data_IF_453214340220
#
_entry.id   IF_453214340220
#
_cell.length_a   1.000
_cell.length_b   1.000
_cell.length_c   1.000
_cell.angle_alpha   90.00
_cell.angle_beta   90.00
_cell.angle_gamma   90.00
#
_symmetry.space_group_name_H-M   'P 1'
#
loop_
_entity.id
_entity.type
_entity.pdbx_description
1 polymer ?
#
# COMPACT_ATOMS: atom_id res chain seq x y z
N UNK A 1 -9.14 -16.94 -15.89
CA UNK A 1 -9.81 -16.10 -15.62
C UNK A 1 -10.58 -16.24 -14.05
N UNK A 2 -10.73 -17.14 -13.27
CA UNK A 2 -11.15 -17.47 -12.34
C UNK A 2 -10.40 -16.23 -11.44
N UNK A 3 -9.34 -15.89 -11.09
CA UNK A 3 -8.56 -15.15 -10.05
C UNK A 3 -8.64 -13.41 -10.53
N UNK A 4 -9.02 -13.70 -11.59
CA UNK A 4 -9.66 -11.97 -11.94
C UNK A 4 -10.91 -11.31 -11.43
N UNK A 5 -11.85 -12.64 -11.87
CA UNK A 5 -12.97 -12.26 -11.12
C UNK A 5 -13.14 -12.10 -9.22
N UNK A 6 -12.11 -12.75 -8.83
CA UNK A 6 -12.31 -13.43 -7.61
C UNK A 6 -11.14 -11.54 -6.67
N UNK A 7 -10.47 -11.32 -7.90
CA UNK A 7 -9.87 -10.08 -7.39
C UNK A 7 -10.82 -8.87 -7.68
N UNK A 8 -11.53 -9.03 -8.41
CA UNK A 8 -13.18 -7.73 -8.77
C UNK A 8 -13.60 -7.90 -7.78
N UNK A 9 -14.10 -9.34 -7.38
CA UNK A 9 -14.87 -9.11 -6.08
C UNK A 9 -14.52 -8.81 -4.73
N UNK A 10 -12.98 -9.14 -4.16
CA UNK A 10 -12.73 -8.41 -3.87
C UNK A 10 -12.29 -7.03 -3.58
N UNK A 11 -11.76 -6.41 -4.98
CA UNK A 11 -12.03 -5.07 -4.66
C UNK A 11 -13.11 -4.45 -4.79
N UNK A 12 -14.09 -4.93 -5.00
CA UNK A 12 -15.68 -4.16 -4.57
C UNK A 12 -16.29 -4.16 -3.71
N UNK A 13 -15.50 -5.32 -2.67
CA UNK A 13 -15.98 -4.89 -1.07
C UNK A 13 -14.96 -4.53 -0.45
N UNK A 14 -13.63 -3.61 -0.95
CA UNK A 14 -12.32 -2.50 -0.23
C UNK A 14 -13.32 -1.38 -1.24
N UNK A 15 -13.30 -0.80 -1.81
CA UNK A 15 -14.27 0.49 -2.22
C UNK A 15 -15.50 0.61 -1.82
N UNK A 16 -15.90 -0.09 -1.18
CA UNK A 16 -17.33 0.02 -0.21
C UNK A 16 -17.29 0.28 0.86
N UNK A 17 -16.24 0.23 1.57
CA UNK A 17 -15.83 0.14 2.98
C UNK A 17 -15.09 1.54 3.00
N UNK A 18 -14.17 1.95 1.68
CA UNK A 18 -13.58 3.86 2.14
C UNK A 18 -14.70 4.50 1.93
N UNK A 19 -15.86 4.24 1.62
CA UNK A 19 -16.91 5.55 1.93
C UNK A 19 -17.47 5.60 3.27
N UNK A 20 -16.45 6.75 3.61
CA UNK A 20 -16.89 7.22 4.92
C UNK A 20 -18.56 6.94 5.45
N UNK A 21 -18.24 5.80 6.50
CA UNK A 21 -20.00 6.40 7.14
C UNK A 21 -19.47 4.94 8.76
N UNK A 22 -19.61 6.47 9.54
CA UNK A 22 -19.30 5.48 10.98
C UNK A 22 -19.82 7.21 12.07
N UNK A 23 -21.18 6.92 12.70
CA UNK A 23 -20.92 7.46 13.80
C UNK A 23 -20.59 7.74 15.08
N UNK A 24 -20.43 8.57 15.85
CA UNK A 24 -19.59 8.21 16.84
C UNK A 24 -20.69 7.95 18.11
N UNK A 25 -19.82 7.40 18.88
CA UNK A 25 -20.10 6.58 20.53
C UNK A 25 -19.92 6.52 21.47
N UNK A 26 -19.63 7.44 22.43
CA UNK A 26 -18.57 7.56 23.55
C UNK A 26 -18.89 6.98 24.35
N UNK A 27 -17.42 6.63 24.93
CA UNK A 27 -17.68 7.03 26.87
C UNK A 27 -17.92 5.55 27.25
N UNK A 28 -16.62 5.03 27.93
CA UNK A 28 -16.99 4.33 29.53
C UNK A 28 -15.33 3.75 30.24
N UNK A 29 -14.28 4.12 30.64
CA UNK A 29 -13.45 3.83 30.81
C UNK A 29 -13.77 2.38 32.00
N UNK A 30 -12.34 1.70 32.45
CA UNK A 30 -11.98 1.35 33.65
C UNK A 30 -10.55 0.41 33.11
N UNK A 31 -9.10 1.02 33.85
CA UNK A 31 -8.63 0.53 35.14
C UNK A 31 -7.76 -0.81 34.62
N UNK A 32 -6.66 -0.74 34.57
CA UNK A 32 -5.42 -1.64 35.30
C UNK A 32 -5.64 -3.38 35.48
N UNK A 33 -4.73 -3.75 34.88
CA UNK A 33 -4.15 -4.70 35.73
C UNK A 33 -2.50 -5.29 34.86
N UNK A 34 -1.71 -5.26 35.72
CA UNK A 34 -0.47 -5.44 34.92
C UNK A 34 -0.16 -6.75 35.42
N UNK A 35 0.78 -7.16 34.37
CA UNK A 35 0.73 -9.07 33.99
C UNK A 35 3.02 -9.02 33.79
N UNK A 36 3.15 -9.41 34.64
CA UNK A 36 4.98 -9.43 34.87
C UNK A 36 4.98 -10.69 33.79
N UNK A 37 5.97 -11.13 33.82
CA UNK A 37 7.17 -12.62 33.23
C UNK A 37 7.15 -12.61 31.94
N UNK A 38 8.01 -13.37 31.45
CA UNK A 38 9.23 -13.98 31.30
C UNK A 38 9.95 -14.24 30.51
N UNK A 39 11.66 -13.67 31.29
CA UNK A 39 12.74 -13.96 29.80
C UNK A 39 12.98 -15.09 29.26
N UNK A 40 12.91 -15.38 28.05
CA UNK A 40 13.23 -16.59 27.55
C UNK A 40 14.46 -16.41 27.50
N UNK A 41 15.42 -17.31 27.66
CA UNK A 41 16.88 -17.92 27.75
C UNK A 41 16.57 -19.15 26.72
N UNK A 42 17.54 -18.60 25.57
CA UNK A 42 18.71 -19.63 25.21
C UNK A 42 18.21 -20.34 24.09
N UNK A 43 18.45 -20.07 22.40
CA UNK A 43 18.91 -21.30 21.80
C UNK A 43 20.25 -20.90 20.81
N UNK A 44 20.99 -21.83 20.71
CA UNK A 44 22.51 -21.63 20.64
C UNK A 44 22.39 -22.60 19.09
N UNK A 45 22.07 -22.35 17.90
CA UNK A 45 22.92 -23.08 16.85
C UNK A 45 23.63 -21.64 16.16
N UNK A 46 24.97 -22.45 15.29
CA UNK A 46 26.02 -21.83 14.75
C UNK A 46 25.78 -21.32 13.03
N UNK A 47 25.06 -20.14 12.41
CA UNK A 47 25.47 -19.90 10.99
C UNK A 47 26.18 -18.34 11.80
N UNK A 48 27.27 -17.79 11.10
CA UNK A 48 27.54 -16.74 11.42
C UNK A 48 27.16 -15.56 10.49
N UNK A 49 25.49 -15.02 10.62
CA UNK A 49 25.19 -14.42 10.62
C UNK A 49 26.41 -13.09 10.77
N UNK A 50 26.97 -12.16 10.57
CA UNK A 50 27.65 -10.82 10.48
C UNK A 50 26.58 -10.17 11.38
N UNK A 51 26.32 -9.89 12.51
CA UNK A 51 25.50 -8.97 12.83
C UNK A 51 25.95 -7.92 13.35
N UNK A 52 26.03 -7.05 12.37
CA UNK A 52 25.92 -5.70 12.59
C UNK A 52 25.63 -4.92 13.93
N UNK A 53 26.26 -4.92 14.55
CA UNK A 53 25.93 -4.17 16.16
C UNK A 53 24.65 -3.07 15.81
N UNK A 54 23.61 -2.81 16.76
CA UNK A 54 22.39 -2.16 16.70
C UNK A 54 22.56 -0.69 16.99
N UNK A 55 22.74 0.09 15.46
CA UNK A 55 22.15 0.73 15.19
C UNK A 55 21.04 1.57 15.25
N UNK A 56 20.58 2.19 15.22
CA UNK A 56 18.99 2.16 14.79
C UNK A 56 19.09 1.94 13.33
N UNK A 57 18.56 0.85 12.48
CA UNK A 57 18.41 1.25 11.59
C UNK A 57 17.87 2.12 10.62
N UNK A 58 18.23 2.69 9.81
CA UNK A 58 17.78 4.03 9.03
C UNK A 58 16.55 3.93 8.11
N UNK A 59 15.66 4.45 8.87
CA UNK A 59 14.24 4.49 7.73
C UNK A 59 14.39 4.42 6.40
N UNK A 60 15.38 4.84 5.90
CA UNK A 60 15.91 4.92 3.97
C UNK A 60 17.71 5.32 4.82
N UNK A 61 18.27 4.11 3.47
CA UNK A 61 19.67 4.71 3.17
C UNK A 61 19.67 5.69 1.49
N UNK A 62 20.67 6.79 2.02
CA UNK A 62 20.49 7.90 0.83
C UNK A 62 21.48 7.12 -0.36
N UNK A 63 21.92 5.68 0.21
CA UNK A 63 22.76 4.81 -1.00
C UNK A 63 22.15 3.89 -1.54
N UNK A 64 20.46 3.61 -1.31
CA UNK A 64 20.11 2.76 -2.01
C UNK A 64 18.50 3.23 -2.70
N UNK A 65 18.11 2.59 -3.33
CA UNK A 65 16.82 2.93 -4.56
C UNK A 65 15.69 3.70 -3.37
N UNK A 66 15.59 3.00 -1.57
CA UNK A 66 14.58 3.50 -0.66
C UNK A 66 14.86 4.79 -0.38
N UNK A 67 16.44 5.49 -0.30
CA UNK A 67 17.05 6.91 0.01
C UNK A 67 17.00 7.78 -0.98
N UNK A 68 17.19 7.22 -2.53
CA UNK A 68 17.04 7.89 -3.45
C UNK A 68 16.23 8.12 -3.95
N UNK A 69 15.31 7.39 -3.67
CA UNK A 69 13.59 7.67 -4.41
C UNK A 69 13.58 9.48 -4.71
N UNK A 70 12.87 9.68 -6.21
CA UNK A 70 12.36 10.77 -6.27
C UNK A 70 11.38 10.48 -7.12
N UNK A 71 10.34 12.07 -7.22
CA UNK A 71 9.08 11.85 -8.11
C UNK A 71 8.99 13.07 -8.17
N UNK A 72 8.05 13.48 -9.33
CA UNK A 72 7.23 14.62 -9.68
C UNK A 72 6.10 14.58 -8.38
N UNK A 73 6.41 15.76 -7.29
CA UNK A 73 4.84 15.08 -6.07
C UNK A 73 3.97 16.46 -6.46
N UNK A 74 2.67 15.80 -6.02
CA UNK A 74 1.76 16.62 -6.33
C UNK A 74 1.51 17.94 -5.82
N UNK A 75 0.59 18.56 -6.67
CA UNK A 75 0.86 20.61 -6.21
C UNK A 75 -0.27 20.77 -5.90
N UNK A 76 -0.31 20.56 -4.56
CA UNK A 76 -1.46 20.99 -3.31
C UNK A 76 -2.17 22.32 -4.06
N UNK A 77 -1.07 23.19 -3.85
CA UNK A 77 -1.73 24.49 -4.53
C UNK A 77 -2.34 25.09 -6.39
N UNK A 78 -2.30 23.71 -6.52
CA UNK A 78 -2.94 24.01 -8.05
C UNK A 78 -4.49 24.53 -8.31
N UNK A 79 -4.72 25.19 -8.26
CA UNK A 79 -6.02 25.89 -8.89
C UNK A 79 -6.78 25.15 -9.63
N UNK A 80 -8.37 24.37 -8.84
CA UNK A 80 -9.23 23.49 -9.36
C UNK A 80 -10.29 24.17 -9.24
N UNK A 81 -10.34 25.40 -8.94
CA UNK A 81 -11.79 25.93 -8.70
C UNK A 81 -12.50 26.20 -9.96
N UNK A 82 -11.92 26.25 -11.12
CA UNK A 82 -12.86 26.12 -12.25
C UNK A 82 -12.93 25.08 -13.21
N UNK A 83 -12.13 24.06 -12.28
CA UNK A 83 -12.98 22.26 -12.48
C UNK A 83 -14.15 21.81 -11.63
N UNK A 84 -13.94 22.57 -10.49
CA UNK A 84 -14.83 22.25 -9.26
C UNK A 84 -16.55 22.89 -9.72
N UNK A 85 -16.27 24.11 -10.33
CA UNK A 85 -17.09 24.92 -10.32
C UNK A 85 -17.66 24.77 -11.84
N UNK A 86 -17.02 24.29 -12.80
CA UNK A 86 -17.44 24.08 -14.45
C UNK A 86 -17.99 22.26 -14.52
N UNK A 87 -18.12 21.60 -12.91
CA UNK A 87 -18.29 20.34 -13.07
C UNK A 87 -19.88 20.13 -13.38
N UNK A 88 -20.26 18.99 -14.38
CA UNK A 88 -20.90 17.83 -14.30
C UNK A 88 -21.39 16.80 -14.39
N UNK A 89 -22.51 16.18 -13.66
CA UNK A 89 -22.66 14.60 -14.15
C UNK A 89 -22.24 13.72 -14.95
N UNK A 90 -22.23 14.60 -16.25
CA UNK A 90 -22.10 13.93 -17.73
C UNK A 90 -20.75 13.74 -17.95
N UNK A 91 -20.26 14.54 -17.64
CA UNK A 91 -18.95 15.31 -17.99
C UNK A 91 -17.91 14.56 -16.82
N UNK A 92 -17.80 13.69 -15.70
CA UNK A 92 -17.05 13.57 -14.68
C UNK A 92 -15.74 12.99 -15.28
N UNK A 93 -15.56 11.96 -15.83
CA UNK A 93 -14.44 11.50 -16.68
C UNK A 93 -13.40 12.74 -17.00
N UNK A 94 -14.25 13.58 -17.55
CA UNK A 94 -12.87 14.52 -18.04
C UNK A 94 -12.80 15.99 -16.76
N UNK A 95 -13.47 15.79 -15.77
CA UNK A 95 -12.91 16.40 -14.10
C UNK A 95 -12.17 15.17 -13.70
N UNK A 96 -12.46 14.42 -13.59
CA UNK A 96 -11.40 13.23 -13.08
C UNK A 96 -9.49 13.40 -13.80
N UNK A 97 -9.74 13.40 -14.81
CA UNK A 97 -8.02 13.32 -15.76
C UNK A 97 -7.90 14.95 -16.03
N UNK A 98 -8.84 15.76 -15.72
CA UNK A 98 -8.50 17.13 -15.87
C UNK A 98 -7.31 17.64 -14.09
N UNK A 99 -8.46 17.28 -13.42
CA UNK A 99 -8.13 17.59 -11.64
C UNK A 99 -7.19 16.93 -11.22
N UNK A 100 -6.86 15.79 -11.60
CA UNK A 100 -5.67 15.10 -11.70
C UNK A 100 -4.39 15.15 -12.26
N UNK A 101 -4.49 15.97 -13.57
CA UNK A 101 -3.70 16.39 -14.24
C UNK A 101 -3.04 17.50 -13.85
N UNK A 102 -3.84 18.29 -13.41
CA UNK A 102 -3.57 19.85 -12.52
C UNK A 102 -2.73 19.33 -11.17
N UNK A 103 -2.99 18.70 -10.30
CA UNK A 103 -2.32 18.36 -8.91
C UNK A 103 -1.82 16.86 -8.53
N UNK A 104 -1.90 15.75 -9.29
CA UNK A 104 -1.25 14.57 -9.03
C UNK A 104 -0.88 13.44 -10.55
N UNK A 105 0.00 14.58 -11.50
CA UNK A 105 0.29 13.74 -12.20
C UNK A 105 0.37 12.71 -12.82
N UNK A 106 0.99 12.17 -11.96
CA UNK A 106 1.36 10.58 -12.31
C UNK A 106 0.15 9.31 -12.03
N UNK A 107 -0.95 10.01 -10.66
CA UNK A 107 -2.46 9.82 -11.10
C UNK A 107 -3.16 9.88 -12.13
N UNK A 108 -3.06 11.07 -12.55
CA UNK A 108 -3.47 11.39 -14.00
C UNK A 108 -3.02 9.96 -15.25
N UNK A 109 -1.75 9.92 -15.12
CA UNK A 109 -1.11 8.52 -15.74
C UNK A 109 -1.62 7.35 -15.80
N UNK A 110 -1.61 7.35 -14.36
CA UNK A 110 -2.52 5.92 -13.96
C UNK A 110 -3.52 5.66 -14.85
N UNK A 111 -4.35 6.73 -14.86
CA UNK A 111 -6.07 6.57 -14.99
C UNK A 111 -6.36 6.71 -16.44
N UNK A 112 -5.74 7.31 -16.96
CA UNK A 112 -5.69 7.45 -18.51
C UNK A 112 -5.14 6.03 -19.45
N UNK A 113 -3.89 5.29 -18.47
CA UNK A 113 -3.39 3.99 -19.44
C UNK A 113 -4.10 3.35 -18.75
N UNK A 114 -4.95 3.27 -17.45
CA UNK A 114 -5.75 2.15 -17.24
C UNK A 114 -7.14 2.14 -18.02
N UNK A 115 -7.52 3.07 -18.37
CA UNK A 115 -8.80 3.18 -19.34
C UNK A 115 -8.67 3.12 -20.41
N UNK A 116 -7.47 2.90 -21.07
CA UNK A 116 -7.08 3.11 -22.81
C UNK A 116 -6.63 1.34 -23.03
N UNK A 117 -5.62 1.27 -21.86
CA UNK A 117 -4.91 -0.58 -22.12
C UNK A 117 -6.01 -1.58 -21.61
N UNK A 118 -6.62 -1.18 -20.60
CA UNK A 118 -7.89 -2.76 -19.75
C UNK A 118 -9.11 -1.88 -20.32
N UNK A 119 -9.42 -2.14 -21.65
CA UNK A 119 -10.38 -2.30 -22.22
C UNK A 119 -11.43 -3.00 -21.82
N UNK A 120 -11.24 -3.97 -20.59
CA UNK A 120 -12.88 -5.01 -20.04
C UNK A 120 -13.78 -3.93 -19.28
N UNK A 121 -12.69 -2.96 -18.92
CA UNK A 121 -13.89 -2.42 -17.39
C UNK A 121 -12.65 -1.18 -17.65
N UNK A 122 -14.37 -0.07 -18.20
CA UNK A 122 -13.81 1.61 -17.58
C UNK A 122 -13.63 1.72 -16.19
N UNK A 123 -11.96 1.74 -15.35
CA UNK A 123 -12.27 1.97 -13.97
C UNK A 123 -12.97 3.08 -13.62
N UNK A 124 -12.69 4.51 -14.00
CA UNK A 124 -13.66 5.97 -13.82
C UNK A 124 -14.66 5.58 -13.17
N UNK A 125 -15.75 4.75 -14.37
CA UNK A 125 -16.83 4.06 -14.10
C UNK A 125 -16.89 3.31 -12.63
N UNK A 126 -15.95 2.60 -12.88
CA UNK A 126 -16.61 1.50 -12.09
C UNK A 126 -16.19 1.66 -10.22
N UNK A 127 -15.40 2.71 -10.46
CA UNK A 127 -15.24 3.33 -9.07
C UNK A 127 -15.43 4.43 -8.48
N UNK A 128 -16.25 5.55 -9.33
CA UNK A 128 -17.45 5.88 -9.47
C UNK A 128 -18.10 6.25 -7.99
N UNK A 129 -19.12 4.52 -8.85
CA UNK A 129 -19.72 4.09 -8.33
C UNK A 129 -21.13 4.56 -7.97
N UNK A 130 -21.25 5.33 -8.63
CA UNK A 130 -22.80 6.11 -9.09
C UNK A 130 -22.44 7.44 -8.17
N UNK A 131 -21.52 7.68 -7.87
CA UNK A 131 -20.87 9.13 -6.74
C UNK A 131 -20.87 10.01 -7.40
N UNK A 132 -21.20 10.29 -8.89
CA UNK A 132 -21.57 11.74 -9.44
C UNK A 132 -21.93 12.64 -9.92
N UNK A 133 -22.80 12.79 -8.76
CA UNK A 133 -23.87 13.62 -8.27
C UNK A 133 -23.18 14.74 -7.75
N UNK A 134 -21.77 15.56 -7.61
CA UNK A 134 -21.00 16.49 -7.29
C UNK A 134 -20.33 16.29 -7.72
N UNK A 135 -19.17 17.39 -7.65
CA UNK A 135 -17.73 17.92 -7.96
C UNK A 135 -16.82 17.74 -6.48
N UNK A 136 -18.02 17.49 -5.67
CA UNK A 136 -16.93 16.94 -4.28
C UNK A 136 -17.27 15.81 -3.68
N UNK A 137 -18.38 15.20 -4.08
CA UNK A 137 -18.31 13.26 -4.09
C UNK A 137 -17.36 13.18 -5.16
N UNK A 138 -17.36 13.70 -6.21
CA UNK A 138 -16.10 13.10 -7.14
C UNK A 138 -14.63 13.36 -6.65
N UNK A 139 -14.35 14.43 -6.36
CA UNK A 139 -13.38 14.88 -5.60
C UNK A 139 -12.93 13.58 -4.56
N UNK A 140 -14.16 13.11 -3.85
CA UNK A 140 -13.89 11.99 -2.74
C UNK A 140 -13.56 11.02 -3.22
N UNK A 141 -13.47 10.65 -4.45
CA UNK A 141 -13.48 9.62 -5.06
C UNK A 141 -12.21 9.30 -6.04
N UNK A 142 -11.63 10.65 -5.90
CA UNK A 142 -10.33 10.63 -6.87
C UNK A 142 -8.93 9.37 -6.30
N UNK A 143 -9.04 9.28 -5.05
CA UNK A 143 -7.92 8.38 -4.63
C UNK A 143 -8.30 6.87 -4.81
N UNK A 144 -9.52 6.78 -4.84
CA UNK A 144 -9.71 4.96 -5.18
C UNK A 144 -10.50 4.73 -6.38
N UNK A 145 -10.04 6.14 -7.35
CA UNK A 145 -10.43 5.71 -8.56
C UNK A 145 -8.73 5.80 -8.71
N UNK A 146 -7.80 6.22 -8.52
CA UNK A 146 -6.23 6.13 -9.22
C UNK A 146 -5.63 4.98 -8.55
N UNK A 147 -6.46 4.11 -7.25
CA UNK A 147 -5.61 3.10 -6.82
C UNK A 147 -6.11 1.85 -8.11
N UNK A 148 -7.46 2.01 -8.15
CA UNK A 148 -8.36 0.78 -8.76
C UNK A 148 -7.76 0.81 -10.13
N UNK A 149 -7.61 2.09 -10.79
CA UNK A 149 -7.33 2.28 -11.73
C UNK A 149 -5.63 1.82 -12.09
N UNK A 150 -4.86 1.76 -11.00
CA UNK A 150 -3.56 0.96 -11.15
C UNK A 150 -3.61 0.08 -10.91
N UNK A 151 -4.14 -0.93 -10.25
CA UNK A 151 -4.43 -2.47 -10.43
C UNK A 151 -5.16 -2.41 -11.73
N UNK A 152 -5.80 -1.76 -12.63
CA UNK A 152 -5.91 -2.76 -13.59
C UNK A 152 -4.83 -2.41 -14.84
N UNK A 153 -4.26 -1.31 -14.73
CA UNK A 153 -2.97 -0.68 -15.47
C UNK A 153 -1.85 -2.21 -15.42
N UNK A 154 -1.63 -2.05 -13.97
CA UNK A 154 -1.14 -3.44 -13.84
C UNK A 154 -1.29 -4.71 -14.53
N UNK A 155 -2.48 -4.60 -14.04
CA UNK A 155 -3.12 -6.09 -14.86
C UNK A 155 -3.03 -6.38 -16.62
N UNK A 156 -3.17 -4.96 -17.15
CA UNK A 156 -2.82 -4.87 -18.51
C UNK A 156 -1.76 -5.19 -18.96
N UNK A 157 -0.56 -4.77 -18.48
CA UNK A 157 0.95 -4.59 -18.16
C UNK A 157 1.34 -5.82 -18.30
N UNK A 158 0.92 -6.44 -16.93
CA UNK A 158 1.15 -8.00 -16.93
C UNK A 158 0.71 -9.07 -17.77
N UNK A 159 1.11 -10.45 -17.06
CA UNK A 159 0.46 -11.37 -17.47
C UNK A 159 0.94 -12.75 -16.85
N UNK A 160 0.46 -14.07 -17.17
CA UNK A 160 0.35 -15.47 -16.66
C UNK A 160 2.09 -15.72 -16.03
N UNK A 161 1.95 -15.40 -14.37
CA UNK A 161 3.09 -15.29 -13.81
C UNK A 161 4.43 -14.41 -14.25
N UNK A 162 3.44 -13.07 -14.96
CA UNK A 162 4.21 -12.05 -14.28
C UNK A 162 3.33 -10.92 -13.99
N UNK A 163 3.53 -10.13 -12.95
CA UNK A 163 3.30 -9.13 -12.41
C UNK A 163 4.04 -7.65 -12.49
N UNK A 164 3.24 -7.28 -13.62
CA UNK A 164 4.07 -5.98 -13.95
C UNK A 164 3.56 -4.72 -12.54
N UNK A 165 4.24 -3.56 -11.95
CA UNK A 165 4.10 -2.80 -11.04
C UNK A 165 4.29 -1.34 -12.09
N UNK A 166 3.17 -0.51 -12.14
CA UNK A 166 3.72 0.97 -12.31
C UNK A 166 3.41 2.10 -11.31
N UNK A 167 4.61 2.51 -11.17
CA UNK A 167 4.93 3.10 -10.07
C UNK A 167 4.86 4.91 -10.67
N UNK A 168 5.16 4.79 -11.82
CA UNK A 168 5.27 6.30 -12.15
C UNK A 168 5.62 5.94 -14.16
N UNK A 169 5.58 7.10 -14.26
CA UNK A 169 5.80 6.88 -16.31
C UNK A 169 6.96 6.40 -16.30
N UNK A 170 7.73 6.68 -15.70
CA UNK A 170 9.48 6.24 -15.82
C UNK A 170 9.57 4.61 -15.44
N UNK A 171 8.96 4.70 -14.54
CA UNK A 171 9.31 3.40 -13.71
C UNK A 171 8.33 2.37 -13.69
N UNK A 172 8.59 1.34 -14.60
CA UNK A 172 7.76 0.11 -14.33
C UNK A 172 8.52 -0.80 -14.17
N UNK A 173 7.86 -1.83 -13.17
CA UNK A 173 8.64 -2.71 -12.25
C UNK A 173 8.01 -4.45 -12.80
N UNK A 174 8.84 -5.10 -13.47
CA UNK A 174 8.13 -6.92 -13.58
C UNK A 174 8.94 -7.70 -13.20
N UNK A 175 8.36 -8.49 -11.79
CA UNK A 175 8.61 -9.41 -11.57
C UNK A 175 7.75 -10.70 -11.83
N UNK A 176 8.55 -11.96 -11.62
CA UNK A 176 7.96 -12.57 -12.27
C UNK A 176 7.96 -13.86 -10.64
N UNK A 177 6.87 -15.09 -11.30
CA UNK A 177 6.71 -16.13 -9.59
C UNK A 177 6.11 -15.21 -8.31
N UNK A 178 5.79 -14.39 -8.14
CA UNK A 178 5.54 -13.32 -7.20
C UNK A 178 4.28 -13.74 -6.41
N UNK A 179 3.39 -14.81 -7.28
CA UNK A 179 1.73 -15.85 -6.05
C UNK A 179 2.70 -16.48 -5.83
N UNK A 180 1.38 -17.44 -4.96
CA UNK A 180 1.35 -18.42 -4.30
C UNK A 180 2.00 -20.18 -5.09
N UNK A 181 2.65 -20.71 -4.22
CA UNK A 181 2.84 -22.05 -5.44
C UNK A 181 1.35 -22.90 -5.96
N UNK A 182 0.50 -22.42 -5.42
CA UNK A 182 -1.02 -23.19 -5.49
C UNK A 182 -1.25 -22.52 -6.85
N UNK A 183 -1.04 -21.08 -7.24
CA UNK A 183 -0.87 -20.76 -8.13
C UNK A 183 -0.13 -19.99 -9.64
N UNK A 184 0.92 -20.96 -9.05
CA UNK A 184 2.10 -20.91 -10.01
C UNK A 184 3.06 -19.87 -9.96
N UNK A 185 3.28 -19.48 -8.79
CA UNK A 185 4.22 -18.64 -8.16
C UNK A 185 5.05 -19.25 -7.23
N UNK A 186 6.13 -18.71 -6.12
CA UNK A 186 7.21 -19.31 -5.61
C UNK A 186 6.63 -18.75 -4.26
N UNK A 187 5.85 -18.30 -3.70
CA UNK A 187 5.67 -17.54 -2.49
C UNK A 187 4.69 -18.33 -1.53
N UNK A 188 4.32 -18.09 -0.60
CA UNK A 188 3.38 -17.69 0.76
C UNK A 188 1.76 -17.03 -0.02
N UNK A 189 0.56 -17.77 0.64
CA UNK A 189 -0.79 -16.70 0.31
C UNK A 189 -0.21 -15.82 1.59
N UNK A 190 -0.41 -14.34 0.99
CA UNK A 190 0.04 -13.41 2.14
C UNK A 190 -0.75 -13.69 3.48
N UNK A 191 -2.14 -14.01 3.87
CA UNK A 191 -2.67 -14.33 4.60
C UNK A 191 -1.87 -15.55 5.81
N UNK A 192 -0.79 -16.00 5.41
CA UNK A 192 0.42 -16.49 5.95
C UNK A 192 0.64 -15.74 7.42
N UNK A 193 0.84 -14.25 7.40
CA UNK A 193 1.22 -13.45 8.52
C UNK A 193 0.04 -13.42 9.94
N UNK A 194 -1.07 -14.09 9.46
CA UNK A 194 -1.97 -14.72 10.47
C UNK A 194 -1.69 -15.07 11.61
N UNK A 195 -0.54 -15.71 11.11
CA UNK A 195 -0.30 -17.05 12.14
C UNK A 195 0.74 -16.52 12.88
N UNK A 196 1.40 -15.16 13.17
CA UNK A 196 2.80 -14.88 13.37
C UNK A 196 1.75 -14.12 15.01
N UNK A 197 3.21 -14.11 15.64
CA UNK A 197 2.86 -13.56 17.11
C UNK A 197 2.36 -11.84 17.20
N UNK A 198 2.55 -11.07 15.48
CA UNK A 198 2.48 -9.91 15.35
C UNK A 198 0.68 -9.61 14.99
N UNK A 199 0.02 -10.63 14.41
CA UNK A 199 -1.10 -10.81 14.13
C UNK A 199 -2.18 -10.02 15.49
N UNK A 200 -1.67 -10.13 16.66
CA UNK A 200 -2.31 -9.94 17.75
C UNK A 200 -2.09 -8.28 17.84
N UNK A 201 -1.49 -7.49 17.30
CA UNK A 201 -1.28 -6.33 17.72
C UNK A 201 -1.71 -5.51 16.81
N UNK A 202 -2.36 -5.92 15.81
CA UNK A 202 -3.47 -4.73 14.94
C UNK A 202 -4.93 -5.35 14.98
N UNK A 203 -5.91 -5.78 16.04
CA UNK A 203 -6.79 -6.42 15.65
C UNK A 203 -8.28 -6.52 15.38
N UNK A 204 -8.23 -7.30 14.13
CA UNK A 204 -9.30 -7.24 13.20
C UNK A 204 -9.90 -5.39 12.91
N UNK A 205 -9.18 -5.06 11.51
CA UNK A 205 -9.77 -4.30 11.70
C UNK A 205 -9.85 -4.43 10.02
N UNK A 206 -10.49 -3.41 9.28
CA UNK A 206 -11.19 -3.34 7.71
C UNK A 206 -9.73 -4.43 6.90
N UNK A 207 -8.98 -3.89 7.38
CA UNK A 207 -7.38 -3.73 5.97
C UNK A 207 -7.19 -5.44 6.72
N UNK A 208 -6.97 -5.89 7.56
CA UNK A 208 -7.06 -7.47 7.75
C UNK A 208 -8.43 -8.34 7.56
N UNK A 209 -9.12 -7.78 7.46
CA UNK A 209 -10.35 -8.29 7.28
C UNK A 209 -10.38 -8.76 5.90
N UNK A 210 -10.32 -7.43 4.67
CA UNK A 210 -10.01 -7.51 3.72
C UNK A 210 -8.89 -8.14 2.80
N UNK A 211 -7.83 -8.25 2.98
CA UNK A 211 -6.55 -8.81 2.56
C UNK A 211 -6.04 -9.90 3.37
N UNK A 212 -6.29 -9.99 4.28
CA UNK A 212 -5.57 -11.19 4.77
C UNK A 212 -6.67 -12.43 5.69
N UNK A 213 -8.09 -11.91 5.42
CA UNK A 213 -8.93 -12.64 5.92
C UNK A 213 -9.65 -13.77 4.92
N UNK A 214 -10.46 -12.62 4.18
CA UNK A 214 -11.83 -12.47 3.11
C UNK A 214 -10.89 -13.31 2.01
N UNK A 215 -11.81 -13.39 0.43
CA UNK A 215 -10.84 -14.44 -0.57
C UNK A 215 -9.90 -13.78 -1.34
N UNK A 216 -9.29 -12.67 -0.64
CA UNK A 216 -7.86 -11.99 -1.09
C UNK A 216 -6.89 -12.80 -0.23
N UNK A 217 -7.08 -13.43 0.61
CA UNK A 217 -6.18 -13.73 1.67
C UNK A 217 -5.20 -14.91 1.48
N UNK A 218 -5.70 -15.91 0.57
CA UNK A 218 -5.01 -16.67 -0.72
C UNK A 218 -4.08 -16.44 -1.80
N UNK A 219 -3.47 -14.46 -2.14
CA UNK A 219 -2.68 -14.18 -3.30
C UNK A 219 -1.41 -14.26 -2.41
N UNK A 220 -0.48 -14.49 -3.25
CA UNK A 220 1.50 -14.26 -2.65
C UNK A 220 1.40 -12.90 -2.86
N UNK A 221 2.73 -12.85 -2.39
CA UNK A 221 3.88 -11.79 -2.07
C UNK A 221 3.34 -10.57 -3.38
N UNK A 222 3.31 -11.01 -4.40
CA UNK A 222 2.95 -10.05 -5.67
C UNK A 222 1.83 -9.37 -5.20
N UNK A 223 0.74 -9.65 -5.20
CA UNK A 223 -0.46 -9.01 -4.64
C UNK A 223 -0.15 -7.75 -3.12
N UNK A 224 0.57 -8.59 -2.55
CA UNK A 224 0.93 -8.05 -1.22
C UNK A 224 1.36 -6.53 -1.68
N UNK A 225 2.38 -6.91 -2.95
CA UNK A 225 3.28 -5.18 -2.98
C UNK A 225 2.43 -4.96 -3.99
N UNK A 226 1.47 -4.99 -4.78
CA UNK A 226 1.04 -4.64 -5.71
C UNK A 226 0.06 -3.49 -4.76
N UNK A 227 -0.98 -4.15 -3.50
CA UNK A 227 -1.69 -3.34 -2.79
C UNK A 227 -0.91 -2.45 -2.50
N UNK A 228 0.84 -2.92 -1.89
CA UNK A 228 1.61 -1.57 -1.39
C UNK A 228 2.03 -0.80 -2.06
N UNK A 229 2.14 -0.21 -3.61
CA UNK A 229 1.95 0.66 -4.55
C UNK A 229 0.80 1.33 -4.92
N UNK A 230 -0.07 0.33 -4.83
CA UNK A 230 -1.46 1.28 -5.18
C UNK A 230 -2.13 2.37 -3.34
N UNK A 231 -1.58 1.87 -2.35
CA UNK A 231 -1.74 2.64 -0.76
C UNK A 231 -0.76 3.40 -1.07
N UNK A 232 0.32 3.88 -1.92
CA UNK A 232 1.12 4.86 -2.03
C UNK A 232 0.72 6.17 -2.85
N UNK A 233 0.04 5.07 -3.76
CA UNK A 233 -1.30 5.89 -4.96
C UNK A 233 -1.92 6.68 -4.00
N UNK A 234 -2.83 5.91 -3.11
CA UNK A 234 -3.99 6.90 -2.32
C UNK A 234 -3.55 8.12 -1.50
N UNK A 235 -2.47 7.81 -1.11
CA UNK A 235 -2.35 8.80 -0.19
C UNK A 235 -1.28 10.15 -0.87
N UNK A 236 -0.91 9.54 -2.55
CA UNK A 236 -0.27 10.76 -2.78
C UNK A 236 -1.11 11.45 -3.81
N UNK A 237 -2.66 10.77 -3.90
CA UNK A 237 -3.90 11.49 -3.91
C UNK A 237 -4.25 12.03 -2.86
N UNK A 238 -4.43 11.58 -2.24
CA UNK A 238 -5.11 12.37 -0.80
C UNK A 238 -4.45 13.55 -0.52
N UNK A 239 -3.24 13.58 -0.35
CA UNK A 239 -2.52 14.93 0.03
C UNK A 239 -2.77 15.61 -1.22
N UNK A 240 -2.77 15.41 -2.43
CA UNK A 240 -3.28 16.64 -3.46
C UNK A 240 -4.39 17.27 -3.15
N UNK A 241 -5.45 16.68 -2.88
CA UNK A 241 -6.90 16.76 -2.41
C UNK A 241 -7.04 16.42 -1.25
N UNK A 242 -6.03 17.23 -0.17
CA UNK A 242 -6.52 17.27 1.12
C UNK A 242 -7.35 18.18 1.87
N UNK A 243 -7.17 19.73 0.80
CA UNK A 243 -8.58 20.90 0.90
C UNK A 243 -9.95 20.09 0.84
N UNK A 244 -10.10 19.23 -0.24
CA UNK A 244 -11.39 18.50 -0.43
C UNK A 244 -11.76 17.58 0.65
N UNK A 245 -10.83 17.46 1.84
CA UNK A 245 -11.28 16.49 3.07
C UNK A 245 -12.98 17.53 3.50
N UNK A 246 -13.59 17.02 3.92
CA UNK A 246 -14.66 17.74 4.85
C UNK A 246 -13.93 18.44 6.06
N UNK A 247 -14.69 19.16 6.45
CA UNK A 247 -13.73 20.02 7.55
C UNK A 247 -14.52 19.02 8.78
N UNK A 248 -13.23 18.80 9.52
CA UNK A 248 -13.67 17.94 10.49
C UNK A 248 -13.81 16.17 10.41
N UNK A 249 -13.21 15.92 9.04
CA UNK A 249 -13.14 14.61 8.89
C UNK A 249 -11.62 14.25 8.78
N UNK A 250 -11.54 13.03 9.23
CA UNK A 250 -10.25 12.47 9.01
C UNK A 250 -10.30 10.92 7.98
N UNK A 251 -9.33 10.53 7.57
CA UNK A 251 -9.16 9.69 6.77
C UNK A 251 -8.08 8.27 7.12
N UNK A 252 -8.07 7.10 6.29
CA UNK A 252 -7.50 6.46 6.56
C UNK A 252 -5.86 6.25 5.84
N UNK A 253 -5.98 7.61 4.61
CA UNK A 253 -5.20 7.32 3.66
C UNK A 253 -3.36 7.01 3.94
N UNK A 254 -3.05 7.56 5.39
CA UNK A 254 -1.04 7.07 6.23
C UNK A 254 -1.81 5.85 6.61
N UNK A 255 -2.79 5.56 7.15
CA UNK A 255 -2.70 4.44 7.93
C UNK A 255 -2.70 3.13 6.86
N UNK A 256 -3.47 3.16 5.94
CA UNK A 256 -3.30 1.85 4.71
C UNK A 256 -2.07 1.77 4.04
N UNK A 257 -1.53 2.55 3.85
CA UNK A 257 0.17 2.64 3.83
C UNK A 257 1.15 1.96 4.69
N UNK A 258 0.80 2.67 5.90
CA UNK A 258 1.32 1.86 6.61
C UNK A 258 1.03 0.53 7.43
N UNK A 259 -0.16 0.07 7.08
CA UNK A 259 -0.23 -1.18 7.44
C UNK A 259 0.71 -2.27 6.54
N UNK A 260 0.31 -1.56 4.82
CA UNK A 260 1.33 -2.22 4.59
C UNK A 260 2.53 -2.42 3.92
N UNK A 261 3.12 -1.38 4.70
CA UNK A 261 4.50 -1.69 4.97
C UNK A 261 4.70 -2.62 6.60
N UNK A 262 4.08 -2.70 7.08
CA UNK A 262 4.13 -3.37 7.91
C UNK A 262 3.87 -5.14 7.82
N UNK A 263 2.81 -5.28 7.05
CA UNK A 263 2.36 -6.14 6.48
C UNK A 263 3.46 -6.70 5.65
N UNK A 264 4.19 -6.14 4.80
CA UNK A 264 5.20 -6.34 3.88
C UNK A 264 6.46 -6.70 5.23
N UNK A 265 6.85 -6.17 5.74
CA UNK A 265 8.18 -6.41 6.76
C UNK A 265 7.48 -7.73 7.69
N UNK A 266 6.66 -8.03 7.80
CA UNK A 266 6.27 -9.09 8.74
C UNK A 266 6.16 -10.64 7.45
N UNK A 267 5.84 -10.31 6.58
CA UNK A 267 6.06 -11.35 5.66
C UNK A 267 7.38 -11.86 4.80
N UNK A 268 8.66 -10.98 5.22
CA UNK A 268 9.60 -10.85 4.58
C UNK A 268 10.03 -11.50 6.14
N UNK A 269 9.64 -11.29 7.29
CA UNK A 269 10.43 -11.90 8.52
C UNK A 269 9.59 -13.58 8.86
N UNK A 270 8.44 -13.49 8.41
CA UNK A 270 8.25 -14.57 8.39
C UNK A 270 8.65 -15.59 7.25
N UNK A 271 9.14 -15.48 6.22
CA UNK A 271 9.05 -16.11 5.47
C UNK A 271 10.39 -16.32 5.87
N UNK A 272 11.42 -15.66 6.16
CA UNK A 272 13.16 -15.47 6.90
C UNK A 272 13.04 -16.85 7.62
N UNK A 273 12.34 -16.85 8.79
CA UNK A 273 12.52 -17.80 10.27
C UNK A 273 11.80 -19.12 9.74
N UNK A 274 10.47 -19.00 8.57
CA UNK A 274 9.73 -20.17 9.00
C UNK A 274 9.47 -21.15 7.38
N UNK A 275 9.62 -20.20 6.31
CA UNK A 275 9.96 -20.17 5.16
C UNK A 275 11.39 -20.00 4.15
N UNK A 276 12.41 -20.67 4.51
CA UNK A 276 13.52 -20.14 3.99
C UNK A 276 13.90 -20.03 2.64
N UNK A 277 13.39 -20.81 1.61
CA UNK A 277 13.25 -20.83 0.42
C UNK A 277 12.42 -19.68 -0.10
N UNK A 278 11.25 -19.26 0.30
CA UNK A 278 10.34 -18.22 -0.36
C UNK A 278 11.55 -16.92 0.38
N UNK A 279 12.00 -16.49 1.08
CA UNK A 279 12.92 -16.08 1.88
C UNK A 279 14.16 -15.29 0.71
N UNK A 280 14.39 -16.77 0.52
CA UNK A 280 15.57 -16.54 -0.56
C UNK A 280 15.35 -15.98 -2.31
N UNK A 281 13.98 -16.99 -2.15
CA UNK A 281 13.14 -16.52 -3.34
C UNK A 281 13.13 -15.05 -3.95
N UNK A 282 12.91 -14.27 -2.74
CA UNK A 282 12.24 -12.73 -2.55
C UNK A 282 13.76 -11.96 -2.69
N UNK A 283 14.65 -12.10 -1.77
CA UNK A 283 15.81 -11.40 -1.78
C UNK A 283 16.53 -11.79 -2.50
N UNK A 284 16.54 -12.96 -3.07
CA UNK A 284 17.85 -13.23 -4.41
C UNK A 284 17.16 -12.95 -5.56
N UNK A 285 16.50 -12.48 -5.77
CA UNK A 285 15.47 -11.77 -6.91
C UNK A 285 15.99 -10.20 -7.17
N UNK A 286 16.54 -9.82 -8.19
CA UNK A 286 16.73 -8.56 -8.29
C UNK A 286 15.41 -7.50 -8.61
N UNK A 287 14.64 -8.09 -9.51
CA UNK A 287 13.11 -7.03 -9.35
C UNK A 287 13.03 -7.02 -8.43
N UNK A 288 12.52 -8.24 -7.05
CA UNK A 288 11.43 -8.09 -6.15
C UNK A 288 12.27 -7.26 -4.94
N UNK A 289 13.43 -6.79 -4.80
CA UNK A 289 14.33 -6.10 -3.75
C UNK A 289 14.40 -4.79 -4.41
N UNK A 290 14.36 -4.53 -6.02
CA UNK A 290 14.45 -3.21 -6.63
C UNK A 290 12.32 -2.54 -5.95
N UNK A 291 11.70 -3.43 -6.22
CA UNK A 291 10.39 -3.00 -5.81
C UNK A 291 9.85 -2.93 -4.77
N UNK A 292 10.45 -3.66 -3.67
CA UNK A 292 10.62 -3.31 -2.06
C UNK A 292 11.23 -2.12 -1.99
N UNK A 293 12.42 -1.98 -2.37
CA UNK A 293 12.98 -0.80 -1.91
C UNK A 293 12.75 0.45 -2.50
N UNK A 294 12.16 0.81 -3.68
CA UNK A 294 11.27 1.50 -4.37
C UNK A 294 9.81 1.86 -3.42
N UNK A 295 8.91 0.74 -3.37
CA UNK A 295 8.01 0.86 -2.21
C UNK A 295 8.19 1.46 -1.04
N UNK A 296 8.85 1.07 -0.11
CA UNK A 296 9.29 1.77 0.73
C UNK A 296 9.72 3.16 0.95
N UNK A 297 10.96 3.13 -0.81
CA UNK A 297 11.41 4.55 -0.29
C UNK A 297 10.27 5.81 -0.78
N UNK A 298 9.35 5.49 -1.59
CA UNK A 298 8.25 5.81 -2.42
C UNK A 298 7.24 5.92 -1.18
N UNK A 299 6.33 5.23 -0.42
CA UNK A 299 5.66 5.37 0.96
C UNK A 299 6.83 6.14 1.82
N UNK A 300 7.64 5.99 2.11
CA UNK A 300 8.35 7.23 3.40
C UNK A 300 8.60 8.52 2.80
N UNK A 301 8.96 8.76 1.44
CA UNK A 301 8.81 10.29 0.91
C UNK A 301 7.52 10.92 1.42
N UNK A 302 6.01 10.11 0.87
CA UNK A 302 5.12 10.48 1.49
C UNK A 302 4.35 11.20 2.29
N UNK A 303 4.89 9.51 3.46
CA UNK A 303 4.68 9.47 4.90
C UNK A 303 5.43 10.98 5.60
N UNK A 304 6.34 11.30 5.49
CA UNK A 304 7.14 12.77 5.63
C UNK A 304 6.71 13.91 5.17
N UNK A 305 5.80 13.42 3.83
CA UNK A 305 5.23 15.16 3.10
C UNK A 305 3.75 15.22 3.78
N UNK A 306 3.55 14.50 4.64
CA UNK A 306 1.91 14.13 4.91
C UNK A 306 1.89 13.94 6.80
N UNK A 307 3.53 14.14 7.49
CA UNK A 307 3.15 14.08 8.81
C UNK A 307 2.52 15.59 9.44
N UNK A 308 2.41 16.29 8.68
CA UNK A 308 1.61 17.41 9.48
C UNK A 308 0.03 17.65 9.15
N UNK A 309 -0.22 16.75 8.21
CA UNK A 309 -1.94 16.91 7.87
C UNK A 309 -2.62 15.37 8.82
N UNK A 310 -2.95 16.06 10.01
CA UNK A 310 -3.90 15.23 10.53
C UNK A 310 -5.20 14.60 10.10
N UNK A 311 -5.64 15.38 9.04
CA UNK A 311 -7.03 14.69 8.41
C UNK A 311 -6.72 13.46 7.27
N UNK A 312 -5.30 13.28 7.17
CA UNK A 312 -4.97 12.21 6.89
C UNK A 312 -4.59 11.12 7.26
N UNK A 313 -4.64 10.74 8.72
CA UNK A 313 -4.53 9.67 9.33
C UNK A 313 -5.47 9.91 10.55
N UNK A 314 -5.89 8.47 11.22
CA UNK A 314 -6.81 8.10 12.03
C UNK A 314 -6.06 7.26 13.15
N UNK A 315 -4.97 5.96 13.22
CA UNK A 315 -4.41 5.34 13.96
C UNK A 315 -3.08 5.06 13.13
N UNK A 316 -2.88 6.30 12.99
CA UNK A 316 -1.23 6.44 11.81
C UNK A 316 0.00 6.29 12.80
N UNK A 317 0.04 7.12 13.87
CA UNK A 317 0.87 7.03 15.14
C UNK A 317 1.23 5.56 15.37
N UNK A 318 0.08 5.05 15.81
CA UNK A 318 0.08 3.20 16.34
C UNK A 318 0.43 2.45 15.27
N UNK A 319 0.23 2.66 13.87
CA UNK A 319 0.31 1.74 12.83
C UNK A 319 2.40 2.21 12.08
N UNK A 320 2.57 3.79 13.04
CA UNK A 320 4.20 3.90 12.69
C UNK A 320 4.99 3.09 13.43
N UNK A 321 4.48 3.27 14.75
CA UNK A 321 5.36 2.49 15.61
C UNK A 321 5.81 0.88 15.61
N UNK A 322 4.55 0.39 14.74
CA UNK A 322 4.82 -1.48 14.76
C UNK A 322 4.96 -1.45 13.62
N UNK A 323 5.40 -0.52 12.10
CA UNK A 323 6.88 -0.54 11.33
C UNK A 323 7.95 0.03 11.73
N UNK A 324 8.15 0.67 12.68
CA UNK A 324 9.50 1.27 13.16
C UNK A 324 9.99 -0.11 14.10
N UNK A 325 9.31 -0.80 14.56
CA UNK A 325 9.53 -1.88 15.40
C UNK A 325 10.98 -2.52 14.85
N UNK A 326 11.99 -2.67 15.53
CA UNK A 326 13.56 -2.65 15.12
C UNK A 326 14.28 -4.32 14.42
N UNK A 327 12.93 -5.32 14.80
CA UNK A 327 12.70 -6.38 14.88
C UNK A 327 12.51 -6.72 13.20
N UNK A 328 11.29 -6.03 12.66
CA UNK A 328 10.86 -6.11 11.16
C UNK A 328 11.51 -4.76 10.69
N UNK A 329 12.14 -3.72 10.86
CA UNK A 329 12.89 -2.97 9.89
C UNK A 329 13.85 -3.07 9.49
N UNK A 330 14.76 -4.59 10.63
CA UNK A 330 15.74 -5.21 9.84
C UNK A 330 15.76 -5.85 8.82
N UNK A 331 14.57 -6.29 8.65
CA UNK A 331 13.98 -6.83 7.23
C UNK A 331 14.36 -6.37 6.01
N UNK A 332 14.38 -5.23 6.12
CA UNK A 332 14.52 -3.53 4.60
C UNK A 332 16.07 -3.59 4.78
N UNK A 333 17.13 -3.99 6.19
CA UNK A 333 18.25 -3.59 5.97
C UNK A 333 18.42 -5.18 5.29
N UNK A 334 18.23 -6.47 5.25
CA UNK A 334 18.65 -7.25 4.76
C UNK A 334 17.73 -6.81 3.31
N UNK A 335 17.11 -6.17 2.86
CA UNK A 335 16.99 -6.12 1.24
C UNK A 335 17.81 -5.50 0.84
N UNK A 336 18.14 -4.34 1.20
CA UNK A 336 19.24 -2.97 1.30
C UNK A 336 20.83 -4.01 0.94
N UNK A 337 20.54 -4.97 2.17
CA UNK A 337 21.75 -5.79 1.83
C UNK A 337 22.25 -7.25 0.92
N UNK A 338 20.83 -7.21 0.64
CA UNK A 338 20.83 -8.09 -1.12
C UNK A 338 21.05 -7.41 -2.08
N UNK A 339 21.22 -6.38 -2.22
CA UNK A 339 20.93 -5.87 -3.10
C UNK A 339 22.55 -4.86 -3.06
N UNK A 340 23.31 -5.28 -2.69
CA UNK A 340 24.80 -4.46 -2.43
C UNK A 340 24.82 -3.05 -2.05
N UNK A 341 23.53 -2.14 -1.70
CA UNK A 341 24.04 -1.46 -1.25
C UNK A 341 24.25 -0.69 0.14
N UNK A 342 25.57 -0.42 -0.28
CA UNK A 342 27.08 0.00 0.89
C UNK A 342 27.93 0.74 0.24
#
# INVERSE_FOLDING_TARGET
MRGLREAMLALALAAAAGGCDSPGGGGGGATSDAVSGDAVSGDTTTGADTFVAPGETPIRDPRCTDGTWSEALPVVAADITSALSGYSAAAYDGFVTSTLASRYPTGAFLVTHAVTEYTRTNCVTAFAQGATGSAETMAQRLSTIVHECGHLLDGARGGFGVNTYVIDEATILTCRKGDTTARGGNTLPRSAITADAYDALLPDDFYKQTYLVDPGSEQGFNMLMEEAVQYVNSLATDYAFQDQIPRFASITARDGILTFLWYMERYLHLTRLEAPEVYAFITGDACWRELVLTVWGRAWMFLDLTADTPSLGIDDDVLEDLVLAPELLDEIARVRAADACF
#
